data_IF_305801059985
#
_entry.id   IF_305801059985
#
_cell.length_a   1.000
_cell.length_b   1.000
_cell.length_c   1.000
_cell.angle_alpha   90.00
_cell.angle_beta   90.00
_cell.angle_gamma   90.00
#
_symmetry.space_group_name_H-M   'P 1'
#
loop_
_entity.id
_entity.type
_entity.pdbx_description
1 polymer ?
#
# COMPACT_ATOMS: atom_id res chain seq x y z
N UNK A 1 -10.67 18.42 17.37
CA UNK A 1 -8.91 18.74 17.24
C UNK A 1 -8.20 18.02 17.75
N UNK A 2 -7.06 17.36 17.36
CA UNK A 2 -6.64 16.32 18.29
C UNK A 2 -6.25 14.73 18.04
N UNK A 3 -6.43 14.00 17.15
CA UNK A 3 -5.74 12.94 16.95
C UNK A 3 -4.91 12.54 15.75
N UNK A 4 -4.65 13.55 14.87
CA UNK A 4 -3.60 13.41 13.76
C UNK A 4 -2.41 12.91 13.75
N UNK A 5 -1.67 13.37 15.56
CA UNK A 5 -0.52 12.73 15.47
C UNK A 5 0.26 11.16 15.61
N UNK A 6 -0.72 10.41 15.75
CA UNK A 6 -0.10 9.02 16.03
C UNK A 6 -0.09 8.19 14.94
N UNK A 7 -0.15 8.34 13.49
CA UNK A 7 0.28 7.80 12.11
C UNK A 7 2.00 7.77 11.93
N UNK A 8 2.59 9.11 12.82
CA UNK A 8 3.62 9.29 12.44
C UNK A 8 5.30 8.80 13.79
N UNK A 9 4.16 8.64 14.58
CA UNK A 9 5.35 8.28 15.91
C UNK A 9 5.44 6.81 15.24
N UNK A 10 4.66 5.73 14.62
CA UNK A 10 4.78 4.31 14.62
C UNK A 10 5.86 4.31 13.29
N UNK A 11 5.97 4.89 12.60
CA UNK A 11 6.54 5.06 11.41
C UNK A 11 8.42 5.55 11.70
N UNK A 12 8.79 5.83 12.19
CA UNK A 12 10.36 6.52 12.70
C UNK A 12 11.34 5.88 13.35
N UNK A 13 10.55 4.28 14.04
CA UNK A 13 11.96 3.42 14.66
C UNK A 13 11.51 1.94 14.00
N UNK A 14 12.36 1.99 13.03
CA UNK A 14 13.19 0.41 12.11
C UNK A 14 14.30 0.98 11.93
N UNK A 15 14.70 -0.26 12.41
CA UNK A 15 16.84 -0.28 12.09
C UNK A 15 17.08 -0.12 11.21
N UNK A 16 17.88 1.00 10.51
CA UNK A 16 18.02 1.06 9.04
C UNK A 16 18.95 0.25 8.61
N UNK A 17 19.22 -0.56 7.99
CA UNK A 17 20.35 -1.47 6.67
C UNK A 17 20.39 -0.46 5.77
N UNK A 18 21.44 -0.19 6.00
CA UNK A 18 22.48 0.82 5.21
C UNK A 18 22.70 -0.59 4.05
N UNK A 19 22.12 -0.46 3.10
CA UNK A 19 22.74 -1.78 1.88
C UNK A 19 23.55 -0.38 1.38
N UNK A 20 24.80 -0.96 1.12
CA UNK A 20 26.03 -0.60 0.54
C UNK A 20 26.05 -0.50 -0.57
N UNK A 21 25.17 -0.77 -1.73
CA UNK A 21 25.03 -0.97 -3.52
C UNK A 21 26.40 -0.88 -4.41
N UNK A 22 26.88 -0.32 -3.90
CA UNK A 22 28.12 0.10 -4.87
C UNK A 22 28.52 -1.39 -5.67
N UNK A 23 28.21 -2.37 -5.39
CA UNK A 23 28.97 -3.91 -6.22
C UNK A 23 28.19 -4.61 -7.31
N UNK A 24 26.49 -4.35 -6.99
CA UNK A 24 25.92 -5.86 -7.07
C UNK A 24 25.54 -6.02 -8.56
N UNK A 25 25.44 -4.90 -9.64
CA UNK A 25 24.65 -5.00 -10.50
C UNK A 25 25.27 -4.52 -12.50
N UNK A 26 26.55 -3.94 -11.95
CA UNK A 26 27.19 -3.47 -13.20
C UNK A 26 29.03 -4.14 -13.17
N UNK A 27 28.86 -4.96 -13.54
CA UNK A 27 30.95 -5.76 -13.91
C UNK A 27 31.73 -4.73 -13.79
N UNK A 28 31.48 -3.29 -14.87
CA UNK A 28 32.05 -2.44 -14.88
C UNK A 28 31.61 -1.33 -13.99
N UNK A 29 30.68 -1.38 -13.40
CA UNK A 29 30.74 -0.71 -12.40
C UNK A 29 29.55 0.64 -12.92
N UNK A 30 28.92 1.45 -12.15
CA UNK A 30 28.94 2.99 -12.98
C UNK A 30 30.19 3.60 -13.14
N UNK A 31 30.32 4.09 -14.06
CA UNK A 31 31.96 4.59 -14.08
C UNK A 31 31.80 6.17 -12.70
N UNK A 32 33.35 6.07 -11.92
CA UNK A 32 32.87 6.94 -10.84
C UNK A 32 32.65 8.58 -11.08
N UNK A 33 32.80 9.10 -12.21
CA UNK A 33 32.74 10.36 -12.95
C UNK A 33 31.12 10.63 -13.39
N UNK A 34 30.46 9.37 -13.25
CA UNK A 34 28.96 9.26 -13.40
C UNK A 34 28.08 9.00 -11.63
N UNK A 35 29.17 8.94 -11.40
CA UNK A 35 28.88 9.04 -9.31
C UNK A 35 28.79 10.02 -9.14
N UNK A 36 27.75 10.93 -8.20
CA UNK A 36 28.07 12.04 -7.50
C UNK A 36 28.44 12.02 -5.59
N UNK A 37 28.87 13.06 -5.67
CA UNK A 37 29.56 12.66 -4.01
C UNK A 37 29.13 14.57 -3.89
N UNK A 38 28.46 14.56 -2.30
CA UNK A 38 28.16 16.16 -1.82
C UNK A 38 29.64 15.77 -1.05
N UNK A 39 30.29 17.51 -1.25
CA UNK A 39 31.11 17.66 0.40
C UNK A 39 30.26 17.86 1.31
N UNK A 40 30.76 17.43 2.57
CA UNK A 40 30.09 17.70 3.87
C UNK A 40 30.57 18.59 4.04
N UNK A 41 29.59 19.94 4.30
CA UNK A 41 30.02 20.83 4.29
C UNK A 41 30.84 21.69 5.55
N UNK A 42 30.91 21.07 6.96
CA UNK A 42 31.18 20.89 7.87
C UNK A 42 32.48 20.57 7.95
N UNK A 43 32.80 19.32 7.57
CA UNK A 43 33.93 18.63 7.49
C UNK A 43 35.16 19.06 6.98
N UNK A 44 36.14 20.06 7.41
CA UNK A 44 37.36 20.97 7.14
C UNK A 44 38.49 19.75 6.70
N UNK A 45 38.09 18.51 6.69
CA UNK A 45 39.03 17.29 7.09
C UNK A 45 39.12 16.45 5.89
N UNK A 46 40.45 16.81 5.19
CA UNK A 46 41.01 16.17 3.64
C UNK A 46 40.32 14.75 3.67
N UNK A 47 40.01 14.08 4.80
CA UNK A 47 39.24 12.77 4.65
C UNK A 47 37.63 12.51 4.97
N UNK A 48 37.08 13.23 3.58
CA UNK A 48 35.70 12.93 3.45
C UNK A 48 34.86 12.04 4.24
N UNK A 49 34.32 12.60 5.85
CA UNK A 49 33.40 11.58 5.84
C UNK A 49 31.93 12.04 4.78
N UNK A 50 31.27 11.34 4.08
CA UNK A 50 30.33 10.95 3.50
C UNK A 50 29.36 10.40 4.22
N UNK A 51 28.25 11.72 4.58
CA UNK A 51 26.89 11.95 5.07
C UNK A 51 26.42 10.93 4.40
N UNK A 52 25.63 9.66 4.79
CA UNK A 52 24.56 8.88 3.90
C UNK A 52 23.46 9.66 3.46
N UNK A 53 22.75 9.06 2.37
CA UNK A 53 21.11 9.26 2.08
C UNK A 53 20.93 8.32 2.95
N UNK A 54 19.68 9.00 3.51
CA UNK A 54 18.75 8.62 4.30
C UNK A 54 17.36 8.07 3.90
N UNK A 55 17.25 6.79 2.86
CA UNK A 55 16.01 6.62 1.70
C UNK A 55 15.34 5.95 3.36
N UNK A 56 13.91 6.81 3.16
CA UNK A 56 12.88 5.98 3.90
C UNK A 56 12.06 4.49 3.16
N UNK A 57 13.11 3.24 3.65
CA UNK A 57 12.25 2.20 3.38
C UNK A 57 10.95 1.90 3.88
N UNK A 58 9.81 1.77 3.17
CA UNK A 58 8.77 1.01 3.47
C UNK A 58 9.35 -0.55 3.29
N UNK A 59 8.75 -1.53 4.32
CA UNK A 59 8.85 -2.67 4.61
C UNK A 59 8.09 -3.60 3.76
N UNK A 60 7.87 -3.52 2.42
CA UNK A 60 6.82 -3.76 1.67
C UNK A 60 7.72 -4.49 0.31
N UNK A 61 7.42 -5.06 -0.57
CA UNK A 61 8.74 -5.49 -0.90
C UNK A 61 8.69 -4.66 -2.37
N UNK A 62 8.07 -3.91 -3.21
CA UNK A 62 8.10 -2.67 -4.36
C UNK A 62 8.21 -1.35 -3.80
N UNK A 63 8.42 -0.88 -2.22
CA UNK A 63 9.20 -0.09 -1.68
C UNK A 63 10.98 -0.47 -1.78
N UNK A 64 10.92 -1.78 -1.01
CA UNK A 64 12.53 -2.30 -1.51
C UNK A 64 13.33 -2.54 -2.97
N UNK A 65 11.89 -2.48 -3.73
CA UNK A 65 12.86 -2.48 -5.14
C UNK A 65 13.05 -1.17 -5.33
N UNK A 66 12.10 -0.11 -5.50
CA UNK A 66 11.83 0.82 -5.78
C UNK A 66 13.27 2.08 -5.36
N UNK A 67 13.50 1.77 -3.84
CA UNK A 67 14.47 2.44 -3.09
C UNK A 67 15.95 2.09 -3.51
N UNK A 68 15.72 0.28 -3.48
CA UNK A 68 17.21 -0.07 -3.95
C UNK A 68 17.60 0.32 -5.31
N UNK A 69 16.71 0.54 -6.21
CA UNK A 69 17.10 0.95 -7.38
C UNK A 69 17.48 2.52 -7.39
N UNK A 70 16.93 3.06 -7.04
CA UNK A 70 17.14 4.72 -6.04
C UNK A 70 18.62 4.56 -5.92
N UNK A 71 19.13 3.85 -4.65
CA UNK A 71 20.30 3.76 -3.41
C UNK A 71 21.47 3.94 -4.64
N UNK A 72 21.07 2.54 -5.80
CA UNK A 72 22.20 2.23 -7.10
C UNK A 72 22.75 3.18 -7.90
N UNK A 73 21.98 4.51 -8.19
CA UNK A 73 22.10 5.84 -8.36
C UNK A 73 22.31 6.64 -8.23
N UNK A 74 21.72 7.09 -6.42
CA UNK A 74 22.24 8.44 -6.09
C UNK A 74 23.65 8.09 -4.54
N UNK A 75 24.30 9.26 -4.68
CA UNK A 75 24.94 9.43 -3.33
C UNK A 75 24.85 10.87 -3.14
N UNK A 76 24.08 11.33 -2.38
CA UNK A 76 23.84 12.74 -2.00
C UNK A 76 23.07 12.93 -0.55
N UNK A 77 23.09 14.30 -0.24
CA UNK A 77 23.10 14.44 1.26
C UNK A 77 20.73 14.96 1.18
N UNK A 78 20.48 14.06 1.56
CA UNK A 78 18.75 14.31 1.80
C UNK A 78 18.06 13.44 2.32
N UNK A 79 16.72 13.53 2.14
CA UNK A 79 15.49 12.57 2.90
C UNK A 79 14.93 12.35 1.43
N UNK A 80 14.81 11.00 0.76
CA UNK A 80 13.85 10.57 -0.24
C UNK A 80 13.13 9.63 0.53
N UNK A 81 11.64 9.55 0.20
CA UNK A 81 10.93 8.40 0.46
C UNK A 81 10.08 8.00 -1.14
N UNK A 82 10.61 6.65 -1.50
CA UNK A 82 9.60 6.24 -2.45
C UNK A 82 8.72 5.49 -2.45
N UNK A 83 7.93 4.72 -3.28
CA UNK A 83 6.68 4.25 -3.10
C UNK A 83 5.89 4.88 -2.23
N UNK A 84 5.57 6.48 -2.19
CA UNK A 84 4.42 6.75 -1.33
C UNK A 84 3.10 7.09 -1.75
N UNK A 85 2.23 6.41 -1.17
CA UNK A 85 0.92 6.40 -1.73
C UNK A 85 -0.14 7.49 -1.19
N UNK A 86 -0.14 7.94 -2.16
CA UNK A 86 -0.93 9.72 -1.98
C UNK A 86 -2.18 9.51 -1.87
N UNK A 87 -2.92 8.73 -2.05
CA UNK A 87 -4.09 8.88 -1.58
C UNK A 87 -4.57 8.80 -0.02
N UNK A 88 -3.48 7.88 0.54
CA UNK A 88 -3.54 7.19 2.26
C UNK A 88 -2.76 9.00 3.14
N UNK A 89 -2.21 9.46 2.36
CA UNK A 89 -1.35 10.60 2.98
C UNK A 89 -2.41 11.93 2.61
N UNK A 90 -3.37 12.09 1.38
CA UNK A 90 -2.90 13.22 0.72
C UNK A 90 -3.96 14.08 1.91
N UNK A 91 -4.98 14.04 2.24
CA UNK A 91 -5.50 14.64 3.44
C UNK A 91 -4.86 15.25 4.28
N UNK A 92 -3.83 14.49 4.78
CA UNK A 92 -2.62 15.16 5.81
C UNK A 92 -1.64 16.19 5.29
N UNK A 93 -0.87 15.45 3.58
CA UNK A 93 -0.45 16.56 3.32
C UNK A 93 -0.39 17.69 2.52
N UNK A 94 -1.91 17.76 2.10
CA UNK A 94 -1.80 19.51 2.03
C UNK A 94 -1.83 20.44 2.99
N UNK A 95 -2.33 19.80 4.24
CA UNK A 95 -2.21 20.49 5.38
C UNK A 95 -0.95 20.53 6.25
N UNK A 96 -0.38 19.75 5.99
CA UNK A 96 1.14 19.64 6.23
C UNK A 96 1.91 20.59 5.50
N UNK A 97 2.13 21.02 4.41
CA UNK A 97 2.26 21.38 3.35
C UNK A 97 2.21 22.94 3.73
N UNK A 98 1.07 23.14 4.23
CA UNK A 98 0.01 24.52 4.13
C UNK A 98 0.70 25.16 5.53
N UNK A 99 0.72 24.39 6.54
CA UNK A 99 1.46 24.42 7.78
C UNK A 99 3.03 24.67 7.65
N UNK A 100 3.14 23.82 6.86
CA UNK A 100 4.97 24.00 7.27
C UNK A 100 5.76 24.14 5.71
N UNK A 101 5.46 24.91 5.11
CA UNK A 101 5.89 25.23 3.92
C UNK A 101 7.51 25.22 3.64
N UNK A 102 8.24 25.77 4.44
CA UNK A 102 9.70 25.73 4.17
C UNK A 102 10.66 24.14 4.44
N UNK A 103 9.59 23.20 5.07
CA UNK A 103 9.73 21.48 4.86
C UNK A 103 9.66 20.26 4.88
N UNK A 104 7.98 21.21 4.36
CA UNK A 104 7.35 19.84 3.57
C UNK A 104 8.12 19.72 2.78
N UNK A 105 7.98 18.08 2.64
CA UNK A 105 8.32 17.50 1.59
C UNK A 105 7.63 17.58 -0.05
N UNK A 106 8.65 17.70 -1.39
CA UNK A 106 8.27 18.13 -2.53
C UNK A 106 7.73 16.83 -3.21
N UNK A 107 6.57 16.69 -3.54
CA UNK A 107 6.39 15.87 -4.85
C UNK A 107 6.96 15.92 -5.89
N UNK A 108 7.57 14.59 -6.41
CA UNK A 108 8.19 14.85 -7.71
C UNK A 108 7.77 14.23 -8.46
N UNK A 109 6.53 14.16 -8.05
CA UNK A 109 5.01 13.33 -9.26
C UNK A 109 5.54 11.56 -8.94
N UNK A 110 4.61 10.78 -9.74
CA UNK A 110 4.68 9.34 -9.78
C UNK A 110 5.79 8.96 -10.12
N UNK A 111 6.43 7.57 -9.53
CA UNK A 111 7.33 6.46 -9.82
C UNK A 111 7.22 5.80 -10.65
N UNK A 112 5.83 5.97 -11.76
CA UNK A 112 6.05 4.96 -13.27
C UNK A 112 4.47 4.11 -12.83
N UNK A 113 4.12 3.81 -12.04
CA UNK A 113 2.68 3.25 -11.51
C UNK A 113 1.88 3.34 -10.67
N UNK A 114 0.36 3.16 -10.84
CA UNK A 114 -0.40 3.01 -9.57
C UNK A 114 -0.58 2.17 -8.99
N UNK A 115 -1.00 1.99 -7.25
CA UNK A 115 -1.02 1.71 -6.68
C UNK A 115 -3.14 1.06 -6.96
N UNK A 116 -3.12 0.15 -6.09
CA UNK A 116 -4.50 -0.22 -6.20
C UNK A 116 -4.85 -1.05 -4.93
N UNK A 117 -5.97 -0.42 -4.00
CA UNK A 117 -6.34 -1.44 -2.59
C UNK A 117 -7.68 -2.00 -2.81
N UNK A 118 -8.06 -3.65 -3.31
CA UNK A 118 -9.50 -4.37 -3.08
C UNK A 118 -9.30 -5.62 -2.24
N UNK A 119 -10.66 -6.03 -2.05
CA UNK A 119 -10.85 -7.51 -2.47
C UNK A 119 -10.01 -7.90 -3.43
N UNK A 120 -9.38 -9.21 -3.10
CA UNK A 120 -8.83 -10.46 -4.26
C UNK A 120 -9.25 -11.52 -4.09
N UNK A 121 -9.77 -12.82 -5.16
CA UNK A 121 -9.64 -13.85 -5.11
C UNK A 121 -8.91 -14.84 -5.56
N UNK A 122 -8.11 -15.71 -5.15
CA UNK A 122 -7.19 -16.55 -5.58
C UNK A 122 -7.72 -17.25 -7.05
N UNK A 123 -6.83 -17.27 -7.74
CA UNK A 123 -7.03 -17.38 -9.37
C UNK A 123 -7.50 -18.87 -9.57
N UNK A 124 -7.15 -20.11 -8.16
CA UNK A 124 -7.20 -21.49 -8.51
C UNK A 124 -9.04 -21.47 -7.83
N UNK A 125 -9.40 -20.15 -7.18
CA UNK A 125 -11.05 -20.37 -6.60
C UNK A 125 -11.86 -19.59 -7.68
N UNK A 126 -11.65 -18.78 -8.44
CA UNK A 126 -12.05 -17.88 -9.41
C UNK A 126 -12.48 -19.19 -10.34
N UNK A 127 -11.31 -19.54 -11.24
CA UNK A 127 -11.22 -20.57 -11.90
C UNK A 127 -11.89 -22.14 -11.88
N UNK A 128 -12.63 -22.35 -11.39
CA UNK A 128 -13.13 -23.50 -10.15
C UNK A 128 -14.54 -22.69 -10.51
N UNK A 129 -14.75 -21.85 -10.26
CA UNK A 129 -16.33 -21.18 -9.98
C UNK A 129 -16.50 -20.58 -11.63
N UNK A 130 -15.98 -20.27 -12.16
CA UNK A 130 -15.73 -19.82 -13.49
C UNK A 130 -16.28 -21.38 -14.59
N UNK A 131 -15.40 -22.28 -13.84
CA UNK A 131 -15.55 -23.65 -14.60
C UNK A 131 -16.86 -24.58 -14.52
N UNK A 132 -17.00 -24.42 -13.50
CA UNK A 132 -17.95 -25.16 -12.67
C UNK A 132 -19.93 -24.76 -13.07
N UNK A 133 -19.69 -23.40 -12.97
CA UNK A 133 -21.26 -22.27 -13.12
C UNK A 133 -20.95 -21.32 -13.88
N UNK A 134 -20.04 -20.50 -13.92
CA UNK A 134 -19.54 -19.50 -15.20
C UNK A 134 -19.54 -18.33 -14.56
N UNK A 135 -19.19 -18.44 -12.97
CA UNK A 135 -19.01 -17.02 -12.44
C UNK A 135 -18.03 -16.61 -12.56
N UNK A 136 -18.10 -15.19 -12.57
CA UNK A 136 -16.73 -14.29 -12.52
C UNK A 136 -16.82 -13.80 -10.92
N UNK A 137 -16.00 -14.58 -10.38
CA UNK A 137 -14.97 -13.99 -8.83
C UNK A 137 -14.83 -12.91 -8.84
N UNK A 138 -14.47 -12.27 -9.72
CA UNK A 138 -13.50 -10.96 -10.07
C UNK A 138 -14.37 -9.99 -10.17
N UNK A 139 -15.56 -10.09 -10.63
CA UNK A 139 -16.99 -9.10 -11.04
C UNK A 139 -17.92 -9.20 -9.34
N UNK A 140 -17.65 -7.79 -8.81
CA UNK A 140 -18.72 -7.54 -7.59
C UNK A 140 -20.06 -7.92 -7.49
N UNK A 141 -20.85 -8.01 -8.49
CA UNK A 141 -22.34 -8.89 -9.03
C UNK A 141 -22.26 -10.26 -8.44
N UNK A 142 -21.32 -10.99 -8.94
CA UNK A 142 -21.11 -12.72 -8.87
C UNK A 142 -21.68 -13.10 -7.63
N UNK A 143 -21.58 -12.52 -6.49
CA UNK A 143 -21.44 -12.59 -4.98
C UNK A 143 -22.63 -12.24 -4.24
N UNK A 144 -23.35 -11.65 -4.85
CA UNK A 144 -25.19 -11.36 -4.72
C UNK A 144 -25.59 -12.48 -4.52
N UNK A 145 -25.75 -12.83 -3.42
CA UNK A 145 -26.79 -13.97 -3.07
C UNK A 145 -28.45 -14.22 -3.24
N UNK A 146 -29.05 -13.14 -3.92
CA UNK A 146 -29.81 -13.82 -4.56
C UNK A 146 -30.45 -13.79 -5.76
N UNK A 147 -28.68 -14.29 -6.79
CA UNK A 147 -28.29 -14.23 -7.81
C UNK A 147 -27.27 -15.76 -7.88
N UNK A 148 -26.85 -15.78 -7.56
CA UNK A 148 -25.84 -16.60 -7.32
C UNK A 148 -25.38 -17.13 -5.73
N UNK A 149 -24.65 -18.36 -5.80
CA UNK A 149 -24.06 -18.85 -4.11
C UNK A 149 -22.50 -19.11 -4.70
N UNK A 150 -21.70 -17.87 -4.51
CA UNK A 150 -20.69 -17.84 -4.41
C UNK A 150 -19.89 -18.24 -2.94
N UNK A 151 -20.18 -18.84 -2.18
CA UNK A 151 -19.61 -19.29 -0.87
C UNK A 151 -18.76 -20.71 -0.78
N UNK A 152 -19.91 -21.18 -2.06
CA UNK A 152 -19.76 -22.59 -2.46
C UNK A 152 -18.36 -23.16 -2.64
N UNK A 153 -17.76 -21.57 -3.34
CA UNK A 153 -16.32 -21.80 -3.63
C UNK A 153 -15.42 -21.97 -2.69
N UNK A 154 -15.64 -20.96 -1.77
CA UNK A 154 -15.11 -20.69 -0.14
C UNK A 154 -15.00 -21.80 0.94
N UNK A 155 -14.01 -21.34 1.75
CA UNK A 155 -14.04 -22.32 2.91
C UNK A 155 -14.73 -21.49 3.90
N UNK A 156 -14.90 -22.19 5.18
CA UNK A 156 -16.10 -21.69 6.35
C UNK A 156 -15.09 -20.96 6.98
N UNK A 157 -15.59 -19.96 7.80
CA UNK A 157 -15.47 -19.22 8.81
C UNK A 157 -15.19 -20.24 10.72
N UNK A 158 -15.73 -21.55 9.99
CA UNK A 158 -15.26 -22.41 11.20
C UNK A 158 -14.14 -23.27 10.81
N UNK A 159 -13.48 -23.08 10.16
CA UNK A 159 -12.10 -23.57 9.30
C UNK A 159 -11.04 -22.92 9.72
N UNK A 160 -11.50 -21.56 10.15
CA UNK A 160 -10.03 -20.28 10.62
C UNK A 160 -9.93 -20.62 11.87
N UNK A 161 -8.89 -20.82 12.88
CA UNK A 161 -8.43 -20.50 14.09
C UNK A 161 -8.97 -19.00 14.40
N UNK A 162 -9.70 -19.05 15.50
CA UNK A 162 -10.31 -17.65 16.29
C UNK A 162 -9.19 -16.70 16.90
N UNK A 163 -8.19 -17.51 17.17
CA UNK A 163 -6.74 -16.91 18.02
C UNK A 163 -6.63 -16.13 16.73
N UNK A 164 -6.04 -16.30 15.40
CA UNK A 164 -5.40 -16.02 14.49
C UNK A 164 -5.84 -14.40 14.31
N UNK A 165 -7.57 -13.79 14.94
CA UNK A 165 -7.93 -12.63 14.41
C UNK A 165 -7.94 -11.93 15.85
N UNK A 166 -7.95 -10.69 15.63
CA UNK A 166 -8.01 -9.64 16.78
C UNK A 166 -9.61 -9.76 17.02
N UNK A 167 -9.48 -9.24 18.45
CA UNK A 167 -11.28 -9.09 18.85
C UNK A 167 -11.63 -7.70 18.18
N UNK A 168 -12.91 -7.58 17.71
CA UNK A 168 -13.64 -6.27 17.27
C UNK A 168 -13.47 -4.99 17.71
N UNK A 169 -13.63 -5.07 19.45
CA UNK A 169 -13.23 -4.00 20.42
C UNK A 169 -11.91 -3.94 20.50
N UNK A 170 -10.84 -4.03 19.52
CA UNK A 170 -9.44 -3.71 20.60
C UNK A 170 -9.43 -2.34 19.52
N UNK A 171 -9.16 -1.27 20.53
CA UNK A 171 -8.69 0.06 20.10
C UNK A 171 -8.16 0.07 19.51
N UNK A 172 -7.24 0.03 18.90
CA UNK A 172 -6.14 0.28 17.49
C UNK A 172 -6.25 -0.08 16.55
N UNK A 173 -7.39 -0.96 16.00
CA UNK A 173 -7.88 -1.11 15.05
C UNK A 173 -9.30 -1.01 14.25
N UNK A 174 -9.56 -0.67 13.17
CA UNK A 174 -10.37 -0.15 12.43
C UNK A 174 -11.64 -0.18 12.82
N UNK A 175 -11.87 -1.39 13.26
CA UNK A 175 -13.36 -2.41 14.02
C UNK A 175 -13.90 -1.51 15.27
N UNK A 176 -12.74 -0.66 16.02
CA UNK A 176 -13.26 0.35 16.42
C UNK A 176 -12.85 2.06 16.63
N UNK A 177 -12.86 2.16 14.92
CA UNK A 177 -12.68 3.52 14.88
C UNK A 177 -14.14 4.16 14.59
N UNK A 178 -14.82 5.19 15.62
CA UNK A 178 -16.26 5.28 15.72
C UNK A 178 -16.79 6.26 14.52
N UNK A 179 -15.76 6.91 14.04
CA UNK A 179 -15.97 7.63 13.01
C UNK A 179 -16.38 6.53 11.26
N UNK A 180 -15.29 5.86 10.99
CA UNK A 180 -16.14 4.97 10.32
C UNK A 180 -17.29 3.93 10.66
N UNK A 181 -17.29 3.51 11.45
CA UNK A 181 -18.33 2.95 12.27
C UNK A 181 -20.17 3.55 12.23
N UNK A 182 -19.91 5.04 12.24
CA UNK A 182 -20.96 5.82 12.31
C UNK A 182 -21.36 5.76 10.86
N UNK A 183 -20.33 6.53 10.13
CA UNK A 183 -20.09 6.30 8.34
C UNK A 183 -20.72 5.20 8.01
N UNK A 184 -20.56 4.08 8.28
CA UNK A 184 -21.37 2.65 7.54
C UNK A 184 -22.63 2.76 7.79
N UNK A 185 -22.97 2.99 9.18
CA UNK A 185 -24.14 3.00 9.48
C UNK A 185 -24.86 3.91 8.71
N UNK A 186 -24.62 5.19 8.93
CA UNK A 186 -25.17 6.60 7.78
C UNK A 186 -25.62 6.19 6.37
N UNK A 187 -24.09 5.17 5.79
CA UNK A 187 -24.47 5.12 4.80
C UNK A 187 -25.24 4.07 3.88
N UNK A 188 -25.17 2.57 4.85
CA UNK A 188 -25.98 1.65 4.36
C UNK A 188 -27.12 1.34 5.25
N UNK A 189 -27.44 2.08 5.92
CA UNK A 189 -28.83 1.95 7.19
C UNK A 189 -28.84 0.83 7.92
N UNK A 190 -27.31 -0.42 7.78
CA UNK A 190 -27.20 -1.33 8.65
C UNK A 190 -26.78 -1.38 10.21
N UNK A 191 -27.80 -0.50 10.55
CA UNK A 191 -27.21 -0.51 12.27
C UNK A 191 -26.77 -1.59 12.99
N UNK A 192 -27.72 -2.76 12.58
CA UNK A 192 -26.72 -3.99 13.38
C UNK A 192 -25.55 -4.50 12.91
N UNK A 193 -25.18 -3.76 11.76
CA UNK A 193 -23.82 -3.80 11.75
C UNK A 193 -22.68 -3.43 12.68
N UNK A 194 -23.18 -2.56 13.33
CA UNK A 194 -22.09 -1.58 14.44
C UNK A 194 -23.02 -1.85 15.73
N UNK A 195 -22.45 -1.28 16.99
CA UNK A 195 -23.05 -1.33 18.33
C UNK A 195 -22.22 0.35 18.90
N UNK A 196 -23.55 0.84 19.81
CA UNK A 196 -23.23 2.09 20.59
C UNK A 196 -22.30 1.43 21.79
N UNK A 197 -21.15 2.11 22.20
CA UNK A 197 -20.68 1.99 23.47
C UNK A 197 -20.51 4.07 24.10
N UNK A 198 -19.93 3.65 25.22
CA UNK A 198 -19.85 4.50 25.73
C UNK A 198 -18.30 5.88 24.92
N UNK A 199 -17.84 4.84 24.34
CA UNK A 199 -16.64 5.67 23.22
C UNK A 199 -17.24 6.15 21.99
N UNK A 200 -18.27 5.71 21.32
CA UNK A 200 -18.67 5.98 20.02
C UNK A 200 -18.87 4.66 19.41
N UNK A 201 -19.35 4.37 18.02
CA UNK A 201 -19.37 2.74 17.27
C UNK A 201 -18.51 1.96 17.16
N UNK A 202 -18.86 0.69 17.36
CA UNK A 202 -17.86 -0.28 17.01
C UNK A 202 -18.47 -1.28 16.18
N UNK A 203 -17.63 -2.30 15.23
CA UNK A 203 -18.22 -3.13 14.50
C UNK A 203 -18.94 -4.12 15.87
N UNK A 204 -19.86 -4.30 14.63
CA UNK A 204 -20.85 -5.75 16.06
C UNK A 204 -20.51 -6.74 15.27
N UNK A 205 -19.68 -7.71 16.15
CA UNK A 205 -18.78 -8.87 15.94
C UNK A 205 -19.27 -10.16 16.90
N UNK A 206 -20.42 -10.88 16.37
CA UNK A 206 -21.28 -11.91 17.53
C UNK A 206 -20.62 -12.84 18.16
N UNK A 207 -19.32 -13.07 17.72
CA UNK A 207 -17.93 -14.16 18.30
C UNK A 207 -17.43 -13.32 18.37
N UNK A 208 -17.03 -11.96 18.67
CA UNK A 208 -15.92 -11.07 19.19
C UNK A 208 -14.70 -10.67 17.98
N UNK A 209 -14.78 -11.70 16.18
CA UNK A 209 -14.23 -11.64 16.24
C UNK A 209 -13.89 -11.23 14.30
N UNK A 210 -15.13 -11.65 13.96
CA UNK A 210 -15.98 -11.61 12.55
C UNK A 210 -17.28 -10.63 12.70
N UNK A 211 -16.97 -9.92 11.72
CA UNK A 211 -17.83 -8.65 11.98
C UNK A 211 -18.46 -9.61 10.56
N UNK A 212 -20.19 -9.84 10.46
CA UNK A 212 -20.84 -10.35 9.71
C UNK A 212 -22.17 -9.36 8.78
N UNK A 213 -21.86 -9.35 7.76
CA UNK A 213 -22.55 -9.05 6.79
C UNK A 213 -24.05 -9.28 6.70
N UNK A 214 -24.99 -8.58 6.39
CA UNK A 214 -26.50 -8.56 6.46
C UNK A 214 -26.91 -9.91 5.70
N UNK A 215 -25.56 -9.96 4.54
CA UNK A 215 -26.69 -11.35 3.54
C UNK A 215 -26.18 -12.38 4.39
N UNK A 216 -25.21 -12.64 5.40
CA UNK A 216 -25.00 -14.07 5.82
C UNK A 216 -25.39 -14.12 7.07
N UNK A 217 -26.12 -12.71 7.64
CA UNK A 217 -25.72 -12.61 9.45
C UNK A 217 -26.69 -13.63 10.14
N UNK A 218 -28.02 -14.01 9.20
CA UNK A 218 -28.89 -15.24 9.98
C UNK A 218 -28.50 -16.32 9.93
N UNK A 219 -27.60 -17.28 8.62
CA UNK A 219 -26.59 -18.15 8.95
C UNK A 219 -25.16 -17.94 8.73
N UNK A 220 -24.43 -18.03 9.66
CA UNK A 220 -22.43 -17.54 9.55
C UNK A 220 -22.42 -18.71 8.52
N UNK A 221 -22.55 -20.03 8.75
CA UNK A 221 -22.49 -21.10 7.36
C UNK A 221 -22.05 -20.57 6.14
N UNK A 222 -22.86 -19.83 5.66
CA UNK A 222 -23.27 -19.65 4.53
C UNK A 222 -22.18 -17.97 4.09
N UNK A 223 -21.64 -17.49 5.09
CA UNK A 223 -20.52 -16.34 4.72
C UNK A 223 -18.79 -17.02 4.26
N UNK A 224 -18.86 -16.25 2.99
CA UNK A 224 -17.60 -16.31 2.85
C UNK A 224 -15.74 -15.51 3.72
N UNK A 225 -15.29 -15.94 4.20
CA UNK A 225 -14.35 -15.63 5.01
C UNK A 225 -13.52 -14.47 4.23
N UNK A 226 -13.81 -13.07 4.79
CA UNK A 226 -12.90 -12.45 4.46
C UNK A 226 -11.84 -11.64 5.05
N UNK A 227 -10.82 -11.39 4.42
CA UNK A 227 -9.16 -11.55 5.65
C UNK A 227 -8.77 -10.24 5.62
N UNK A 228 -8.31 -9.57 6.58
CA UNK A 228 -7.84 -8.07 6.21
C UNK A 228 -6.42 -8.36 7.49
N UNK A 229 -5.55 -7.53 6.95
CA UNK A 229 -4.19 -7.81 7.61
C UNK A 229 -3.83 -6.50 8.18
N UNK A 230 -3.06 -5.69 9.26
CA UNK A 230 -2.53 -5.05 9.67
C UNK A 230 -3.65 -4.34 10.98
N UNK A 231 -4.10 -2.92 11.19
CA UNK A 231 -5.13 -2.89 11.96
C UNK A 231 -6.51 -2.80 11.26
N UNK A 232 -6.91 -3.65 10.39
CA UNK A 232 -7.73 -3.51 9.73
C UNK A 232 -7.54 -2.45 7.92
N UNK A 233 -6.72 -2.42 7.85
CA UNK A 233 -6.66 -1.81 6.61
C UNK A 233 -7.75 -1.83 5.78
N UNK A 234 -8.51 -0.54 5.21
CA UNK A 234 -9.92 -0.36 4.79
C UNK A 234 -11.13 -1.22 5.21
N UNK A 235 -11.56 -2.32 6.28
CA UNK A 235 -12.01 -3.07 6.49
C UNK A 235 -13.23 -2.40 6.41
N UNK A 236 -13.64 -0.70 6.87
CA UNK A 236 -14.91 -0.35 6.67
C UNK A 236 -15.44 -0.40 5.66
N UNK A 237 -14.67 -0.16 4.55
CA UNK A 237 -15.10 0.27 3.28
C UNK A 237 -15.79 -1.01 2.68
N UNK A 238 -14.73 -2.44 3.10
CA UNK A 238 -14.85 -4.16 2.91
C UNK A 238 -16.46 -3.82 3.35
N UNK A 239 -16.99 -3.44 4.54
CA UNK A 239 -18.20 -3.47 5.19
C UNK A 239 -19.00 -3.21 4.14
N UNK A 240 -18.96 -1.49 3.88
CA UNK A 240 -20.08 -1.35 3.26
C UNK A 240 -19.86 -1.90 1.30
N UNK A 241 -19.48 -2.55 0.91
CA UNK A 241 -19.40 -3.29 -0.72
C UNK A 241 -20.24 -4.61 -0.07
N UNK A 242 -19.96 -5.29 0.78
CA UNK A 242 -20.57 -5.92 1.56
C UNK A 242 -22.32 -5.96 1.67
N UNK A 243 -22.38 -4.91 2.16
CA UNK A 243 -23.72 -4.68 2.45
C UNK A 243 -24.51 -3.87 1.73
N UNK A 244 -23.98 -2.93 0.15
CA UNK A 244 -24.66 -2.19 -1.15
C UNK A 244 -24.61 -3.56 -1.62
N UNK A 245 -23.95 -4.49 -2.17
CA UNK A 245 -23.67 -5.70 -2.73
C UNK A 245 -23.95 -7.04 -2.75
N UNK A 246 -24.89 -7.01 -1.69
CA UNK A 246 -25.15 -8.05 -0.66
C UNK A 246 -23.90 -9.27 -1.51
N UNK A 247 -22.83 -9.01 -0.55
CA UNK A 247 -21.85 -10.10 -0.52
C UNK A 247 -21.70 -10.71 1.19
N UNK A 248 -21.68 -11.99 1.45
CA UNK A 248 -22.08 -13.24 2.17
C UNK A 248 -20.92 -12.86 3.14
N UNK A 249 -19.92 -11.64 3.55
CA UNK A 249 -18.98 -11.80 3.85
C UNK A 249 -18.93 -11.56 5.83
N UNK A 250 -18.33 -12.77 6.18
CA UNK A 250 -17.64 -12.75 7.37
C UNK A 250 -16.12 -11.98 7.68
N UNK A 251 -15.79 -10.69 7.89
CA UNK A 251 -14.59 -10.05 7.72
C UNK A 251 -13.96 -9.83 8.90
N UNK A 252 -12.39 -10.66 8.77
CA UNK A 252 -11.97 -10.67 10.59
C UNK A 252 -10.52 -10.19 10.05
N UNK A 253 -9.71 -9.63 10.75
CA UNK A 253 -8.30 -8.78 11.12
C UNK A 253 -7.66 -9.74 11.79
N UNK A 254 -6.82 -10.27 10.87
CA UNK A 254 -5.51 -11.15 11.48
C UNK A 254 -4.48 -10.32 12.62
N UNK A 255 -4.49 -11.05 13.42
CA UNK A 255 -3.06 -10.40 14.30
C UNK A 255 -1.60 -10.20 14.04
N UNK A 256 -1.53 -11.02 13.09
CA UNK A 256 -0.12 -10.63 12.63
C UNK A 256 0.12 -10.98 11.03
N UNK A 257 1.13 -10.28 10.43
CA UNK A 257 1.41 -10.34 8.88
C UNK A 257 1.55 -12.49 8.50
N UNK A 258 2.42 -12.64 9.25
CA UNK A 258 2.56 -13.86 9.07
C UNK A 258 1.29 -14.74 9.24
N UNK A 259 0.62 -14.87 10.42
CA UNK A 259 -0.95 -15.32 10.23
C UNK A 259 -2.05 -15.08 9.05
N UNK A 260 -1.79 -13.63 8.49
CA UNK A 260 -2.75 -13.33 7.70
C UNK A 260 -2.26 -14.27 5.74
N UNK A 261 -0.61 -14.17 5.80
CA UNK A 261 -0.77 -14.58 5.10
C UNK A 261 -0.48 -16.38 4.81
N UNK A 262 -0.18 -16.59 5.99
CA UNK A 262 -0.58 -18.10 5.99
C UNK A 262 -2.14 -18.46 5.82
N UNK A 263 -2.89 -18.11 6.18
CA UNK A 263 -4.39 -18.29 6.12
C UNK A 263 -4.72 -17.89 4.53
N UNK A 264 -4.50 -17.02 4.03
CA UNK A 264 -4.28 -16.49 2.61
C UNK A 264 -3.91 -17.49 1.84
N UNK A 265 -2.80 -17.85 1.84
CA UNK A 265 -2.24 -19.04 1.27
C UNK A 265 -2.65 -20.80 1.44
N UNK A 266 -3.44 -20.82 2.27
CA UNK A 266 -3.83 -21.99 3.45
C UNK A 266 -5.52 -22.54 2.68
N UNK A 267 -6.32 -21.51 2.76
CA UNK A 267 -7.66 -21.46 2.75
C UNK A 267 -8.04 -20.66 1.29
N UNK A 268 -9.65 -20.94 1.24
CA UNK A 268 -10.01 -20.19 0.03
C UNK A 268 -10.77 -19.33 0.85
N UNK A 269 -10.36 -18.13 0.72
CA UNK A 269 -11.10 -16.77 1.50
C UNK A 269 -10.70 -15.77 0.35
N UNK A 270 -11.55 -14.72 0.44
CA UNK A 270 -11.73 -13.05 -0.14
C UNK A 270 -10.56 -12.31 0.59
N UNK A 271 -9.68 -12.03 0.22
CA UNK A 271 -8.59 -11.13 1.63
C UNK A 271 -8.28 -9.60 0.79
N UNK A 272 -8.13 -9.15 1.74
CA UNK A 272 -7.28 -7.25 1.00
C UNK A 272 -6.08 -7.66 0.25
N UNK A 273 -5.88 -6.90 -0.59
CA UNK A 273 -4.49 -7.02 -0.64
C UNK A 273 -4.23 -5.90 -1.99
N UNK A 274 -3.05 -5.36 -2.21
CA UNK A 274 -3.04 -4.03 -2.62
C UNK A 274 -1.82 -4.57 -3.58
N UNK A 275 -1.53 -3.45 -4.89
CA UNK A 275 -1.24 -3.85 -6.19
C UNK A 275 0.13 -2.23 -5.99
N UNK A 276 1.43 -2.47 -5.68
CA UNK A 276 2.45 -3.67 -6.62
C UNK A 276 2.52 -4.86 -5.71
N UNK A 277 1.93 -4.65 -4.22
CA UNK A 277 2.73 -6.49 -3.35
C UNK A 277 2.96 -7.21 -3.92
N UNK A 278 3.80 -8.35 -3.96
CA UNK A 278 4.35 -9.29 -4.39
C UNK A 278 4.10 -10.47 -3.93
N UNK A 279 3.74 -10.38 -2.30
CA UNK A 279 3.30 -11.66 -1.57
C UNK A 279 2.35 -12.43 -2.17
N UNK A 280 1.14 -12.43 -2.76
CA UNK A 280 0.30 -13.03 -3.34
C UNK A 280 0.31 -13.43 -4.50
N UNK A 281 1.60 -12.80 -5.34
CA UNK A 281 1.21 -13.15 -7.00
C UNK A 281 1.78 -14.52 -7.61
N UNK A 282 2.36 -15.62 -6.19
CA UNK A 282 1.95 -17.03 -6.98
C UNK A 282 0.96 -17.65 -6.42
N UNK A 283 -0.39 -17.03 -5.97
CA UNK A 283 -1.66 -17.18 -5.86
C UNK A 283 -2.60 -16.43 -7.29
N UNK A 284 -2.00 -16.16 -8.14
CA UNK A 284 -2.67 -15.63 -9.49
C UNK A 284 -3.81 -14.72 -9.21
N UNK A 285 -3.76 -14.22 -7.70
CA UNK A 285 -5.05 -13.01 -7.04
C UNK A 285 -5.40 -12.15 -8.18
N UNK A 286 -6.66 -11.95 -8.35
CA UNK A 286 -7.63 -10.63 -8.95
C UNK A 286 -8.54 -10.54 -8.07
N UNK A 287 -7.88 -8.77 -7.93
CA UNK A 287 -8.85 -7.80 -7.88
C UNK A 287 -10.37 -7.60 -7.58
N UNK A 288 -11.02 -7.49 -6.98
CA UNK A 288 -12.67 -7.37 -7.20
C UNK A 288 -12.88 -6.22 -8.21
N UNK A 289 -13.48 -6.11 -9.26
CA UNK A 289 -13.57 -5.18 -9.65
C UNK A 289 -15.55 -4.66 -9.01
N UNK A 290 -15.05 -3.35 -8.79
CA UNK A 290 -16.47 -2.86 -8.47
C UNK A 290 -16.59 -1.50 -9.31
N UNK A 291 -18.16 -0.91 -9.55
CA UNK A 291 -18.28 0.28 -9.49
C UNK A 291 -17.06 1.31 -9.82
N UNK A 292 -16.59 2.05 -10.81
CA UNK A 292 -15.63 3.32 -10.64
C UNK A 292 -15.91 4.05 -9.91
N UNK A 293 -14.40 4.32 -8.81
CA UNK A 293 -14.42 5.40 -8.14
C UNK A 293 -15.22 6.51 -8.69
N UNK A 294 -15.71 6.91 -7.36
CA UNK A 294 -16.48 8.47 -6.99
C UNK A 294 -16.08 9.47 -6.34
N UNK A 295 -14.85 10.08 -6.17
CA UNK A 295 -14.46 11.12 -5.38
C UNK A 295 -15.57 11.61 -4.67
N UNK A 296 -16.63 12.13 -5.10
CA UNK A 296 -17.52 13.06 -3.90
C UNK A 296 -18.36 11.94 -3.56
N UNK A 297 -18.06 10.87 -3.65
CA UNK A 297 -18.85 9.74 -2.73
C UNK A 297 -17.95 10.02 -1.89
N UNK A 298 -16.63 9.32 -1.98
CA UNK A 298 -15.54 8.56 -0.68
C UNK A 298 -15.71 9.78 0.03
N UNK A 299 -14.79 11.34 -0.69
CA UNK A 299 -15.40 12.81 0.27
C UNK A 299 -15.97 12.63 1.52
N UNK A 300 -17.57 12.42 1.58
CA UNK A 300 -18.22 12.37 2.31
C UNK A 300 -18.22 11.11 3.43
N UNK A 301 -17.68 9.99 3.38
CA UNK A 301 -17.59 8.25 3.80
C UNK A 301 -18.32 7.21 2.99
N UNK A 302 -19.03 7.87 1.48
CA UNK A 302 -19.94 6.73 1.07
C UNK A 302 -18.79 6.08 -0.12
N UNK A 303 -18.61 5.11 0.57
CA UNK A 303 -17.33 3.86 -0.24
C UNK A 303 -17.84 2.77 -1.01
N UNK A 304 -19.08 3.24 -1.85
CA UNK A 304 -20.31 2.23 -2.60
C UNK A 304 -18.70 2.38 -3.56
N UNK A 305 -18.34 3.20 -4.26
CA UNK A 305 -17.42 2.55 -5.68
C UNK A 305 -16.35 1.89 -5.33
N UNK A 306 -15.31 1.37 -6.36
CA UNK A 306 -13.77 1.28 -5.85
C UNK A 306 -13.24 2.36 -5.19
N UNK A 307 -11.90 1.72 -4.48
CA UNK A 307 -11.01 2.30 -3.78
C UNK A 307 -10.33 3.68 -4.88
N UNK A 308 -9.81 4.85 -4.43
CA UNK A 308 -9.35 5.53 -5.63
C UNK A 308 -7.65 4.74 -6.04
N UNK A 309 -7.34 4.50 -7.64
CA UNK A 309 -6.08 4.65 -7.95
C UNK A 309 -5.12 5.45 -7.27
N UNK A 310 -4.79 5.79 -6.35
CA UNK A 310 -3.22 5.79 -5.72
C UNK A 310 -2.22 6.13 -7.28
N UNK A 311 -1.74 7.39 -7.09
CA UNK A 311 0.05 6.95 -8.28
C UNK A 311 0.66 7.08 -6.76
N UNK A 312 1.50 6.40 -6.97
CA UNK A 312 2.68 6.08 -6.04
C UNK A 312 3.64 7.10 -6.12
N UNK A 313 4.11 8.18 -5.25
CA UNK A 313 4.94 9.22 -5.47
C UNK A 313 6.00 9.25 -4.96
N UNK A 314 7.21 9.90 -5.36
CA UNK A 314 8.74 10.14 -5.09
C UNK A 314 8.23 11.65 -4.29
N UNK A 315 8.62 11.16 -2.92
CA UNK A 315 8.70 12.75 -2.26
C UNK A 315 10.09 12.41 -1.59
N UNK A 316 11.01 14.21 -1.60
CA UNK A 316 12.24 14.59 -1.31
C UNK A 316 11.96 15.66 -0.06
N UNK A 317 13.04 15.80 -0.01
CA UNK A 317 13.05 16.72 0.99
C UNK A 317 13.53 18.32 0.56
N UNK A 318 12.51 19.24 1.05
CA UNK A 318 12.20 20.68 0.36
C UNK A 318 13.74 21.27 -0.31
N UNK A 319 15.12 20.72 0.50
CA UNK A 319 16.27 21.02 0.02
C UNK A 319 17.04 20.44 -0.44
N UNK A 320 16.58 19.37 -1.27
CA UNK A 320 17.27 18.75 -2.24
C UNK A 320 17.46 19.28 -3.53
N UNK A 321 16.65 20.00 -4.03
CA UNK A 321 16.84 20.69 -5.26
C UNK A 321 17.45 21.74 -5.20
N UNK A 322 18.37 22.36 -4.37
CA UNK A 322 19.74 23.17 -4.31
C UNK A 322 20.71 22.56 -3.54
N UNK A 323 21.07 21.60 -3.20
CA UNK A 323 22.16 20.56 -2.50
C UNK A 323 22.53 20.07 -3.56
N UNK A 324 21.67 19.50 -4.10
CA UNK A 324 21.56 18.01 -5.05
C UNK A 324 20.56 18.01 -6.32
N UNK A 325 20.75 19.49 -7.45
CA UNK A 325 19.99 19.56 -8.67
C UNK A 325 19.77 18.08 -9.52
N UNK A 326 20.95 17.68 -9.55
CA UNK A 326 21.06 16.63 -10.94
C UNK A 326 20.22 15.10 -9.84
N UNK A 327 20.11 15.14 -8.74
CA UNK A 327 19.46 13.96 -7.77
C UNK A 327 18.12 14.53 -8.03
N UNK A 328 17.46 15.73 -7.97
CA UNK A 328 16.80 15.84 -8.12
C UNK A 328 15.93 15.34 -8.99
N UNK A 329 16.98 15.63 -10.39
CA UNK A 329 16.47 15.73 -12.04
C UNK A 329 16.21 14.13 -11.92
N UNK A 330 16.88 13.24 -11.35
CA UNK A 330 17.35 12.21 -12.10
C UNK A 330 15.40 11.36 -11.04
N UNK A 331 15.86 11.88 -10.26
CA UNK A 331 13.85 11.45 -9.04
C UNK A 331 12.96 11.89 -10.33
N UNK A 332 12.83 13.15 -10.12
CA UNK A 332 11.61 13.59 -11.33
C UNK A 332 11.79 12.63 -12.71
N UNK A 333 13.11 12.44 -13.35
CA UNK A 333 12.94 11.28 -14.38
C UNK A 333 12.64 10.18 -14.40
N UNK A 334 12.67 9.41 -12.76
CA UNK A 334 12.42 8.12 -12.57
C UNK A 334 11.25 7.77 -12.37
N UNK A 335 11.04 6.49 -13.26
CA UNK A 335 9.87 5.72 -14.01
C UNK A 335 10.11 4.18 -13.69
N UNK A 336 9.40 3.93 -13.06
CA UNK A 336 9.36 2.55 -12.89
C UNK A 336 7.83 1.38 -13.88
N UNK A 337 8.18 0.10 -14.65
CA UNK A 337 6.66 -1.11 -14.43
C UNK A 337 6.65 -1.20 -13.56
N UNK A 338 5.24 -1.73 -13.14
CA UNK A 338 4.76 -1.93 -12.05
C UNK A 338 5.36 -3.81 -11.80
N UNK A 339 5.31 -4.58 -13.43
CA UNK A 339 5.72 -5.74 -13.31
C UNK A 339 7.42 -5.95 -12.78
N UNK A 340 8.06 -5.13 -12.11
CA UNK A 340 9.29 -5.02 -11.84
C UNK A 340 9.28 -4.66 -10.24
N UNK A 341 8.30 -3.84 -9.64
CA UNK A 341 7.43 -3.60 -8.39
C UNK A 341 7.38 -4.71 -7.61
N UNK A 342 6.44 -5.93 -8.18
CA UNK A 342 6.21 -6.57 -7.63
C UNK A 342 6.81 -8.23 -7.84
N UNK A 343 8.52 -7.55 -7.96
CA UNK A 343 9.14 -9.08 -8.20
C UNK A 343 10.35 -9.46 -7.07
N UNK A 344 10.29 -10.76 -6.86
CA UNK A 344 11.54 -11.27 -5.36
C UNK A 344 12.69 -12.59 -6.17
N UNK A 345 13.87 -12.81 -5.80
CA UNK A 345 14.22 -11.28 -5.01
C UNK A 345 14.90 -10.44 -5.05
N UNK A 346 14.44 -9.40 -4.37
CA UNK A 346 14.90 -7.52 -5.06
C UNK A 346 16.05 -7.64 -5.40
N UNK A 347 17.27 -7.76 -5.01
CA UNK A 347 18.35 -7.93 -5.86
C UNK A 347 18.93 -8.13 -6.96
N UNK A 348 18.21 -9.69 -6.98
CA UNK A 348 18.39 -9.70 -8.36
C UNK A 348 17.98 -9.35 -9.48
N UNK A 349 16.45 -8.46 -9.13
CA UNK A 349 15.46 -8.57 -9.50
C UNK A 349 16.10 -7.04 -10.28
N UNK A 350 16.33 -6.74 -9.55
CA UNK A 350 16.87 -4.70 -9.92
C UNK A 350 17.85 -4.89 -10.37
N UNK A 351 19.09 -5.67 -10.38
CA UNK A 351 20.39 -5.76 -10.95
C UNK A 351 19.89 -6.35 -12.19
N UNK A 352 18.74 -7.70 -12.87
CA UNK A 352 18.39 -7.93 -13.94
C UNK A 352 17.40 -6.93 -15.01
N UNK A 353 17.22 -6.17 -14.32
CA UNK A 353 16.10 -5.20 -14.60
C UNK A 353 17.40 -3.65 -14.95
N UNK A 354 18.00 -3.20 -14.17
CA UNK A 354 18.85 -1.87 -14.73
C UNK A 354 19.73 -2.88 -16.12
N UNK A 355 20.08 -4.11 -16.24
CA UNK A 355 21.22 -4.38 -17.51
C UNK A 355 20.47 -4.39 -18.41
N UNK A 356 18.88 -4.78 -18.28
CA UNK A 356 18.16 -5.05 -19.66
C UNK A 356 17.36 -4.05 -20.06
N UNK A 357 17.65 -2.70 -19.22
CA UNK A 357 16.90 -1.70 -19.34
C UNK A 357 17.52 -0.36 -19.61
N UNK A 358 18.78 -0.83 -19.88
CA UNK A 358 19.79 0.71 -20.47
C UNK A 358 19.41 2.16 -20.63
N UNK A 359 18.32 1.63 -21.92
CA UNK A 359 18.58 2.66 -22.85
C UNK A 359 17.27 3.48 -22.00
N UNK A 360 16.35 2.95 -20.83
CA UNK A 360 15.53 3.46 -20.46
C UNK A 360 16.07 4.50 -19.07
N UNK A 361 17.00 3.91 -18.37
CA UNK A 361 17.32 4.61 -17.10
C UNK A 361 18.41 5.58 -17.54
N UNK A 362 19.02 5.41 -18.82
CA UNK A 362 19.83 6.63 -19.53
C UNK A 362 19.40 7.50 -19.38
N UNK A 363 18.01 7.51 -19.49
CA UNK A 363 17.30 8.95 -19.91
C UNK A 363 16.96 9.57 -18.70
N UNK A 364 16.81 9.04 -17.53
CA UNK A 364 16.59 9.38 -16.06
C UNK A 364 18.22 10.42 -15.42
N UNK A 365 19.38 9.56 -15.72
CA UNK A 365 20.44 10.27 -15.48
C UNK A 365 21.01 11.59 -16.38
N UNK A 366 21.04 12.82 -15.76
CA UNK A 366 20.90 13.96 -16.80
C UNK A 366 22.01 14.00 -17.02
N UNK A 367 22.53 14.88 -18.56
CA UNK A 367 23.71 14.57 -18.81
C UNK A 367 24.82 15.79 -18.63
N UNK A 368 25.67 15.43 -18.52
CA UNK A 368 26.84 16.23 -17.88
C UNK A 368 27.16 17.67 -18.56
N UNK A 369 26.84 17.96 -20.16
CA UNK A 369 26.97 19.42 -20.71
C UNK A 369 25.69 19.91 -20.16
N UNK A 370 24.95 20.14 -19.59
CA UNK A 370 24.19 20.93 -19.11
C UNK A 370 24.61 21.74 -17.82
N UNK A 371 24.61 22.61 -18.44
CA UNK A 371 25.24 24.14 -17.46
C UNK A 371 23.79 23.83 -16.50
N UNK A 372 23.63 23.89 -15.24
CA UNK A 372 22.87 24.48 -14.07
C UNK A 372 23.28 25.75 -13.97
N UNK A 373 22.76 27.51 -14.21
CA UNK A 373 23.19 28.01 -14.67
C UNK A 373 23.46 28.56 -12.82
N UNK A 374 25.02 28.51 -12.58
CA UNK A 374 25.21 28.87 -10.89
C UNK A 374 24.82 30.24 -10.38
N UNK A 375 23.57 29.93 -9.45
CA UNK A 375 23.44 30.40 -8.37
C UNK A 375 24.63 31.45 -7.70
N UNK A 376 25.34 32.26 -8.37
CA UNK A 376 26.06 33.63 -7.65
C UNK A 376 26.38 33.51 -5.73
N UNK A 377 26.53 32.76 -4.93
CA UNK A 377 26.82 32.83 -4.12
C UNK A 377 27.31 34.54 -3.79
#
# INVERSE_FOLDING_TARGET
MGVAGSIWAGLLLQAGWVALADLLCLTDGIARDSRRFIPDPDNTSHLGAETPIRLVLFDWPSAAVASTLAAIFIRALGHVAMDCWMSEILFNFEQFVLANPDVAPIDLGSIGYSGENALAVRGSVREAAYASSGLALEFYRSYNVSAHDAAAYFDRISDLKLSHFHPCNTSSNEFANDVEMRLYGKWTGDWAGVVETDSGYIANCPDGHFWISPACRHNTSECIPVLAAGNGWIVYVFMQWSTFYQIPAAIGISKTWDTFTANVAAFRVLFHWWIPDATFHHLDASMLQLPRHKAQEWAVGNYRSADPQSYIAKLVAHSLGSVAPKVQEFLENFDLDLEVAAAVPVEDVACEWIRKNRARWKKWVPVDTQCFGCVGV
#
